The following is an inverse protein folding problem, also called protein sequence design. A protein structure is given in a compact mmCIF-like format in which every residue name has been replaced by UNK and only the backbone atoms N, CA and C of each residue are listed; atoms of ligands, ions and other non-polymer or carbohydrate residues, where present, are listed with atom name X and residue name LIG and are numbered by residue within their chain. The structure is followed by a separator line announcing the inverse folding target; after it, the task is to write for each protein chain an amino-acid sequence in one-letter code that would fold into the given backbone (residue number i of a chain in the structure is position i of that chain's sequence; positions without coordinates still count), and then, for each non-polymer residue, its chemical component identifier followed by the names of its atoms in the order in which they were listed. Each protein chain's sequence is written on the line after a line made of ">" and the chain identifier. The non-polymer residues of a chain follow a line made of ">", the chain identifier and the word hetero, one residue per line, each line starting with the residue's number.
data_IF_486056374518
#
_entry.id   IF_486056374518
#
_cell.length_a   1.000
_cell.length_b   1.000
_cell.length_c   1.000
_cell.angle_alpha   90.00
_cell.angle_beta   90.00
_cell.angle_gamma   90.00
#
_symmetry.space_group_name_H-M   'P 1'
#
loop_
_entity.id
_entity.type
_entity.pdbx_description
1 polymer ?
#
# COMPACT_ATOMS: atom_id res chain seq x y z
N UNK A 1 -19.85 5.56 -12.90
CA UNK A 1 -18.47 5.99 -12.28
C UNK A 1 -17.64 4.98 -11.93
N UNK A 2 -16.95 4.48 -12.57
CA UNK A 2 -15.99 3.77 -12.17
C UNK A 2 -15.28 3.92 -11.26
N UNK A 3 -15.31 3.01 -10.01
CA UNK A 3 -14.56 3.24 -8.89
C UNK A 3 -13.47 3.06 -9.29
N UNK A 4 -12.34 4.66 -8.99
CA UNK A 4 -10.78 4.36 -9.38
C UNK A 4 -10.34 3.35 -8.13
N UNK A 5 -10.34 1.76 -8.58
CA UNK A 5 -9.59 1.12 -7.66
C UNK A 5 -7.93 1.11 -7.34
N UNK A 6 -7.32 0.99 -6.45
CA UNK A 6 -6.51 0.99 -6.04
C UNK A 6 -5.46 -0.33 -6.36
N UNK A 7 -4.57 -0.45 -7.97
CA UNK A 7 -3.99 -0.92 -8.56
C UNK A 7 -2.33 -0.81 -8.07
N UNK A 8 -1.73 -2.01 -6.98
CA UNK A 8 -0.48 -1.89 -6.93
C UNK A 8 0.67 -0.85 -8.10
N UNK A 9 0.22 -2.03 -9.24
CA UNK A 9 1.05 -1.65 -10.83
C UNK A 9 0.62 -0.03 -11.22
N UNK A 10 -0.22 0.56 -10.56
CA UNK A 10 -0.31 2.17 -11.48
C UNK A 10 -0.49 3.37 -10.16
N UNK A 11 0.25 2.85 -8.73
CA UNK A 11 -0.27 4.09 -8.02
C UNK A 11 0.72 5.25 -7.98
N UNK A 12 0.04 6.57 -7.67
CA UNK A 12 1.21 7.60 -7.76
C UNK A 12 1.87 7.47 -6.87
N UNK A 13 2.66 8.49 -6.55
CA UNK A 13 3.98 9.10 -5.65
C UNK A 13 3.47 9.29 -4.32
N UNK A 14 2.14 10.38 -4.68
CA UNK A 14 1.57 10.12 -3.27
C UNK A 14 0.81 9.40 -2.73
N UNK A 15 -0.11 8.35 -3.45
CA UNK A 15 -0.06 6.99 -3.07
C UNK A 15 0.37 6.20 -2.29
N UNK A 16 1.97 6.46 -2.89
CA UNK A 16 3.56 5.58 -2.34
C UNK A 16 3.72 6.20 -0.84
N UNK A 17 3.55 7.09 -1.08
CA UNK A 17 4.42 8.33 0.25
C UNK A 17 2.75 7.67 2.04
N UNK A 18 1.94 7.87 1.52
CA UNK A 18 0.48 7.31 2.27
C UNK A 18 1.05 5.85 2.64
N UNK A 19 0.89 5.25 1.58
CA UNK A 19 1.13 3.52 2.17
C UNK A 19 2.28 3.56 2.86
N UNK A 20 3.39 4.05 2.71
CA UNK A 20 4.85 4.12 3.84
C UNK A 20 4.82 4.72 5.10
N UNK A 21 3.94 5.76 5.04
CA UNK A 21 2.84 6.42 6.31
C UNK A 21 2.92 5.28 7.57
N UNK A 22 1.61 4.18 6.24
CA UNK A 22 1.03 3.82 6.79
C UNK A 22 1.86 2.44 7.75
N UNK A 23 2.75 2.09 6.96
CA UNK A 23 3.35 0.83 7.14
C UNK A 23 4.69 0.74 8.22
N UNK A 24 5.20 2.15 7.34
CA UNK A 24 6.30 2.24 8.16
C UNK A 24 6.87 3.30 9.58
N UNK A 25 5.64 4.45 9.26
CA UNK A 25 5.51 5.19 10.80
C UNK A 25 4.64 4.79 11.54
N UNK A 26 2.80 4.38 11.45
CA UNK A 26 2.17 4.36 11.76
C UNK A 26 2.08 3.07 12.52
N UNK A 27 3.09 2.12 11.74
CA UNK A 27 3.19 0.61 12.12
C UNK A 27 2.23 -0.41 11.35
N UNK A 28 1.42 -0.10 10.44
CA UNK A 28 0.00 -1.28 10.02
C UNK A 28 0.70 -2.25 9.63
N UNK A 29 0.22 -3.54 10.07
CA UNK A 29 0.33 -4.66 9.53
C UNK A 29 -0.04 -4.71 7.78
N UNK A 30 0.16 -5.55 7.04
CA UNK A 30 0.12 -5.68 5.68
C UNK A 30 -1.40 -5.31 5.42
N UNK A 31 -2.45 -6.53 6.17
CA UNK A 31 -3.70 -6.95 6.42
C UNK A 31 -4.25 -5.00 6.36
N UNK A 32 -3.55 -4.69 7.92
CA UNK A 32 -4.09 -3.00 7.70
C UNK A 32 -4.20 -1.99 6.65
N UNK A 33 -2.99 -1.66 6.46
CA UNK A 33 -2.58 -1.45 5.03
C UNK A 33 -3.32 -1.99 3.63
N UNK A 34 -3.90 -3.24 3.40
CA UNK A 34 -4.75 -3.28 2.56
C UNK A 34 -5.91 -2.76 2.52
N UNK A 35 -6.36 -3.04 4.03
CA UNK A 35 -7.89 -2.24 4.68
C UNK A 35 -8.24 -1.06 4.26
N UNK A 36 -7.06 0.30 4.61
CA UNK A 36 -6.89 1.55 4.78
C UNK A 36 -7.05 2.23 2.85
N UNK A 37 -6.34 1.14 2.45
CA UNK A 37 -5.90 1.53 1.14
C UNK A 37 -7.80 1.40 0.12
N UNK A 38 -8.57 -0.03 0.84
CA UNK A 38 -9.33 0.01 0.40
C UNK A 38 -10.76 0.61 0.74
N UNK A 39 -10.67 1.26 2.27
CA UNK A 39 -11.49 2.54 2.29
C UNK A 39 -11.31 3.67 2.27
N UNK A 40 -10.07 4.46 1.83
CA UNK A 40 -9.67 5.43 1.27
C UNK A 40 -10.33 5.56 -0.47
N UNK A 41 -9.48 4.02 -1.32
CA UNK A 41 -9.20 4.24 -2.45
C UNK A 41 -10.28 3.52 -3.19
N UNK A 42 -10.82 2.75 -2.34
CA UNK A 42 -11.40 1.24 -2.97
C UNK A 42 -10.63 0.21 -3.25
N UNK A 43 -11.07 -0.89 -3.34
CA UNK A 43 -10.33 -2.31 -3.57
C UNK A 43 -10.93 -3.41 -3.60
N UNK A 44 -12.00 -4.56 -4.50
CA UNK A 44 -12.34 -6.01 -4.57
C UNK A 44 -12.01 -6.78 -3.16
N UNK A 45 -10.69 -6.30 -2.84
CA UNK A 45 -9.40 -7.32 -2.18
C UNK A 45 -9.79 -6.74 -0.31
N UNK A 46 -10.19 -6.31 -0.14
CA UNK A 46 -10.50 -5.43 1.21
C UNK A 46 -8.86 -5.63 2.41
N UNK A 47 -9.42 -6.35 3.02
CA UNK A 47 -8.06 -6.57 4.16
C UNK A 47 -7.43 -7.65 3.83
N UNK A 48 -7.15 -8.10 2.24
CA UNK A 48 -6.23 -9.21 2.05
C UNK A 48 -4.79 -8.77 2.01
N UNK A 49 -4.03 -9.67 2.97
CA UNK A 49 -2.73 -9.53 3.14
C UNK A 49 -1.56 -9.56 2.28
N UNK A 50 -2.16 -10.42 1.03
CA UNK A 50 -1.13 -10.24 -0.14
C UNK A 50 -0.90 -9.37 -0.98
N UNK A 51 -2.20 -8.29 -0.92
CA UNK A 51 -2.92 -7.45 -1.42
C UNK A 51 -2.00 -6.15 -0.60
N UNK A 52 -2.18 -5.78 0.43
CA UNK A 52 -0.75 -5.28 0.98
C UNK A 52 0.41 -5.50 1.26
N UNK A 53 0.55 -6.40 0.75
CA UNK A 53 2.34 -6.99 0.88
C UNK A 53 2.38 -6.19 -0.79
N UNK A 54 1.53 -6.21 -1.35
CA UNK A 54 1.99 -5.60 -3.05
C UNK A 54 1.88 -4.11 -3.25
N UNK A 55 1.07 -3.72 -2.36
CA UNK A 55 0.92 -2.32 -1.79
C UNK A 55 2.13 -1.78 -1.52
N UNK A 56 2.77 -2.61 -0.47
CA UNK A 56 3.59 -1.89 0.46
C UNK A 56 4.97 -1.80 -0.83
N UNK A 57 4.97 -3.06 -1.37
CA UNK A 57 6.45 -3.55 -2.15
C UNK A 57 6.41 -2.07 -3.42
N UNK A 58 5.29 -2.19 -3.88
CA UNK A 58 5.03 -1.21 -5.22
C UNK A 58 5.59 0.13 -4.68
N UNK A 59 5.49 0.73 -3.26
CA UNK A 59 5.33 1.66 -2.84
C UNK A 59 6.42 2.22 -2.44
N UNK A 60 7.40 1.52 -1.85
CA UNK A 60 8.94 1.40 -1.48
C UNK A 60 9.34 1.30 -2.75
N UNK A 61 9.31 0.42 -3.94
CA UNK A 61 9.92 0.58 -5.07
C UNK A 61 9.85 2.21 -5.88
N UNK A 62 8.49 2.79 -5.81
CA UNK A 62 8.52 3.70 -6.66
C UNK A 62 9.16 5.12 -5.77
N UNK A 63 9.52 4.86 -4.70
CA UNK A 63 9.97 5.86 -3.30
C UNK A 63 11.19 5.21 -3.99
N UNK A 64 12.09 4.83 -4.08
CA UNK A 64 13.40 4.30 -4.39
C UNK A 64 14.22 3.58 -2.87
N UNK A 65 13.43 2.89 -2.47
CA UNK A 65 13.25 2.45 -1.36
C UNK A 65 13.58 0.35 -1.35
N UNK A 66 14.25 0.00 -0.41
CA UNK A 66 13.85 -1.45 -0.37
C UNK A 66 13.04 -1.90 0.44
N UNK A 67 12.03 -2.89 0.06
CA UNK A 67 10.50 -3.37 0.04
C UNK A 67 11.10 -4.09 1.56
N UNK A 68 12.89 -5.25 1.51
CA UNK A 68 12.94 -6.07 2.16
C UNK A 68 13.75 -5.76 3.45
N UNK A 69 14.10 -4.55 3.69
CA UNK A 69 14.70 -3.94 4.93
C UNK A 69 13.95 -2.87 5.34
N UNK A 70 13.89 -3.03 7.07
CA UNK A 70 13.66 -1.69 7.72
C UNK A 70 13.65 -0.34 6.63
N UNK A 71 12.78 0.37 6.99
CA UNK A 71 11.45 0.32 7.95
C UNK A 71 10.19 -0.53 7.36
N UNK A 72 10.36 -1.54 5.90
CA UNK A 72 9.28 -2.41 5.59
C UNK A 72 8.97 -3.60 6.33
N UNK A 73 10.09 -4.10 6.42
CA UNK A 73 10.15 -5.49 6.73
C UNK A 73 10.80 -5.95 8.16
#
# INVERSE_FOLDING_TARGET
>A
MTPNTIDPSAITREMAAQIRAWRCDEGYSWRAVAQAATDLWGSPWGSNQLFGEDLCVAAAKLLGENPYREPWN
#
